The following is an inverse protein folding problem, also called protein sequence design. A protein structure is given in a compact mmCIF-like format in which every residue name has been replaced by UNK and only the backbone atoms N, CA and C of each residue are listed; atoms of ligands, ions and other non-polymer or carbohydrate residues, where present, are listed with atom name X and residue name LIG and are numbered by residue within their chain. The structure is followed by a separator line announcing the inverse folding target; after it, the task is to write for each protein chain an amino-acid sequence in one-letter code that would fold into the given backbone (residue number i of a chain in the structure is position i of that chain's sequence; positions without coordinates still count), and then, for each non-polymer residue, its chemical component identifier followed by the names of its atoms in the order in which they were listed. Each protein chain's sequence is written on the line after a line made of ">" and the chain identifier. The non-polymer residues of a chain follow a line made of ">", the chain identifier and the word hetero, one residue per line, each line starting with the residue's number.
data_IF_114084617962
#
_entry.id   IF_114084617962
#
_cell.length_a   1.000
_cell.length_b   1.000
_cell.length_c   1.000
_cell.angle_alpha   90.00
_cell.angle_beta   90.00
_cell.angle_gamma   90.00
#
_symmetry.space_group_name_H-M   'P 1'
#
loop_
_entity.id
_entity.type
_entity.pdbx_description
1 polymer ?
#
# COMPACT_ATOMS: atom_id res chain seq x y z
N UNK A 1 -4.58 15.76 -20.85
CA UNK A 1 -3.43 15.26 -20.16
C UNK A 1 -4.21 14.48 -18.86
N UNK A 2 -3.58 13.13 -18.53
CA UNK A 2 -4.04 12.84 -17.55
C UNK A 2 -2.73 12.85 -16.21
N UNK A 3 -3.27 12.74 -15.20
CA UNK A 3 -2.28 12.80 -14.33
C UNK A 3 -2.22 11.07 -13.54
N UNK A 4 -0.93 10.81 -13.10
CA UNK A 4 -0.67 9.92 -12.10
C UNK A 4 0.11 10.12 -11.27
N UNK A 5 -0.63 9.68 -9.71
CA UNK A 5 -0.32 9.68 -8.47
C UNK A 5 0.82 8.55 -8.32
N UNK A 6 1.93 8.21 -7.87
CA UNK A 6 2.72 7.27 -7.54
C UNK A 6 2.43 7.68 -5.88
N UNK A 7 2.21 6.20 -5.00
CA UNK A 7 1.86 6.32 -3.69
C UNK A 7 2.66 5.22 -3.23
N UNK A 8 3.73 5.20 -2.36
CA UNK A 8 3.61 4.50 -1.83
C UNK A 8 2.98 3.95 -0.52
N UNK A 9 2.34 2.16 -0.85
CA UNK A 9 1.06 2.05 0.71
C UNK A 9 2.01 0.85 1.19
N UNK A 10 1.36 0.31 2.12
CA UNK A 10 1.97 -0.84 2.95
C UNK A 10 3.23 -0.62 3.43
N UNK A 11 3.60 -1.63 4.67
CA UNK A 11 4.30 -1.73 5.81
C UNK A 11 6.15 -1.65 4.93
N UNK A 12 6.52 -0.18 4.99
CA UNK A 12 7.51 -0.04 5.15
C UNK A 12 8.10 0.31 6.75
N UNK A 13 7.97 -1.03 7.20
CA UNK A 13 8.55 -1.02 9.32
C UNK A 13 9.17 -0.08 9.58
N UNK A 14 10.24 0.89 8.66
CA UNK A 14 11.34 2.15 9.23
C UNK A 14 10.29 2.76 10.03
N UNK A 15 9.35 3.03 10.23
CA UNK A 15 9.09 3.97 11.77
C UNK A 15 9.06 2.89 12.95
N UNK A 16 9.36 1.48 13.33
CA UNK A 16 9.81 1.06 13.86
C UNK A 16 11.11 0.43 14.25
N UNK A 17 11.98 1.10 13.87
CA UNK A 17 13.43 0.76 14.45
C UNK A 17 13.26 -1.22 13.38
N UNK A 18 13.94 -0.94 12.28
CA UNK A 18 14.49 -2.13 11.35
C UNK A 18 13.09 -2.86 10.40
N UNK A 19 12.78 -2.39 9.72
CA UNK A 19 11.56 -2.77 8.95
C UNK A 19 11.74 -3.96 8.15
N UNK A 20 10.56 -4.66 7.79
CA UNK A 20 11.03 -5.70 6.76
C UNK A 20 9.70 -5.23 5.73
N UNK A 21 9.58 -6.30 4.66
CA UNK A 21 9.07 -5.94 3.50
C UNK A 21 7.69 -7.04 3.37
N UNK A 22 6.59 -6.62 2.77
CA UNK A 22 5.52 -7.66 2.75
C UNK A 22 5.80 -8.83 1.75
N UNK A 23 5.52 -9.92 2.25
CA UNK A 23 5.37 -11.46 0.95
C UNK A 23 5.26 -10.78 -0.08
N UNK A 24 6.28 -11.38 -1.41
CA UNK A 24 5.70 -12.28 -2.40
C UNK A 24 6.07 -13.22 -2.24
N UNK A 25 5.00 -14.32 -2.95
CA UNK A 25 4.96 -15.71 -3.18
C UNK A 25 5.25 -16.53 -4.17
N UNK A 26 5.70 -17.42 -4.47
CA UNK A 26 6.09 -18.32 -6.12
C UNK A 26 5.25 -18.11 -6.97
N UNK A 27 3.90 -18.22 -6.88
CA UNK A 27 3.07 -17.65 -7.82
C UNK A 27 2.84 -16.30 -7.99
N UNK A 28 3.77 -15.23 -7.67
CA UNK A 28 3.66 -14.42 -7.73
C UNK A 28 2.36 -13.08 -7.08
N UNK A 29 1.46 -13.94 -6.56
CA UNK A 29 0.58 -13.26 -5.00
C UNK A 29 1.40 -12.58 -3.99
N UNK A 30 0.83 -11.59 -3.63
CA UNK A 30 1.29 -10.84 -2.59
C UNK A 30 0.17 -11.08 -1.25
N UNK A 31 0.82 -11.19 -0.10
CA UNK A 31 0.25 -10.33 1.16
C UNK A 31 0.55 -9.03 1.27
N UNK A 32 -0.13 -8.40 1.35
CA UNK A 32 -0.36 -6.73 1.94
C UNK A 32 -0.40 -6.50 3.32
N UNK A 33 0.77 -6.05 3.91
CA UNK A 33 0.96 -5.74 4.93
C UNK A 33 0.01 -4.15 5.32
N UNK A 34 -0.62 -4.27 6.16
CA UNK A 34 -1.28 -2.53 6.36
C UNK A 34 -0.28 -2.30 7.66
N UNK A 35 -0.05 -0.95 8.15
CA UNK A 35 0.68 -0.75 9.31
C UNK A 35 -0.07 -0.76 10.40
N UNK A 36 0.39 -0.93 11.43
CA UNK A 36 -0.71 -0.54 12.88
C UNK A 36 -1.06 0.48 12.42
N UNK A 37 -2.79 0.54 13.06
CA UNK A 37 -3.38 1.68 13.28
C UNK A 37 -2.41 2.24 14.73
N UNK A 38 -2.25 4.10 14.39
CA UNK A 38 -1.38 4.48 15.64
C UNK A 38 -3.09 5.49 15.88
N UNK A 39 -3.57 5.75 15.42
CA UNK A 39 -4.96 6.62 15.92
C UNK A 39 -5.90 5.29 17.09
N UNK A 40 -6.10 6.26 17.67
CA UNK A 40 -7.55 5.27 18.66
C UNK A 40 -8.46 5.31 18.19
N UNK A 41 -8.75 4.42 17.67
CA UNK A 41 -10.15 3.70 17.29
C UNK A 41 -11.32 3.52 18.12
N UNK A 42 -12.77 4.27 17.97
CA UNK A 42 -13.96 3.94 18.84
C UNK A 42 -14.00 2.43 19.07
N UNK A 43 -13.78 1.49 18.13
CA UNK A 43 -13.76 0.14 18.05
C UNK A 43 -12.71 -0.46 17.16
N UNK A 44 -12.50 -1.96 16.97
CA UNK A 44 -11.78 -2.21 16.35
C UNK A 44 -12.60 -3.13 15.58
N UNK A 45 -13.20 -2.87 14.29
CA UNK A 45 -13.96 -3.80 13.36
C UNK A 45 -13.11 -5.15 12.80
N UNK A 46 -13.32 -6.05 12.38
CA UNK A 46 -13.26 -7.52 11.93
C UNK A 46 -12.10 -6.85 10.65
N UNK A 47 -12.06 -6.05 10.06
CA UNK A 47 -11.96 -5.43 9.01
C UNK A 47 -10.32 -4.55 9.08
N UNK A 48 -10.17 -4.23 10.27
CA UNK A 48 -9.34 -3.73 10.77
C UNK A 48 -8.37 -4.56 11.59
N UNK A 49 -8.86 -6.00 12.07
CA UNK A 49 -8.39 -6.34 13.21
C UNK A 49 -7.42 -7.58 12.27
N UNK A 50 -6.04 -7.69 12.39
CA UNK A 50 -5.04 -8.42 11.98
C UNK A 50 -5.53 -9.99 12.26
N UNK A 51 -5.79 -10.35 13.09
CA UNK A 51 -6.20 -11.81 13.43
C UNK A 51 -7.72 -12.39 12.69
N UNK A 52 -8.54 -11.27 12.14
CA UNK A 52 -9.50 -11.54 11.47
C UNK A 52 -9.52 -11.06 10.03
N UNK A 53 -8.98 -10.67 9.37
CA UNK A 53 -8.49 -10.32 8.20
C UNK A 53 -7.59 -11.35 7.51
N UNK A 54 -8.22 -11.93 6.65
CA UNK A 54 -7.79 -13.36 5.74
C UNK A 54 -6.99 -13.24 4.82
N UNK A 55 -5.66 -13.50 4.52
CA UNK A 55 -4.57 -13.03 3.83
C UNK A 55 -5.07 -14.16 2.24
N UNK A 56 -5.50 -13.42 1.02
CA UNK A 56 -6.20 -14.34 -0.32
C UNK A 56 -4.90 -14.94 -0.85
N UNK A 57 -3.57 -15.21 -0.74
CA UNK A 57 -2.87 -15.96 -1.37
C UNK A 57 -2.44 -16.94 -0.02
N UNK A 58 -2.70 -16.86 1.12
CA UNK A 58 -2.40 -18.62 1.56
C UNK A 58 -3.76 -18.86 2.62
N UNK A 59 -5.13 -18.13 2.73
CA UNK A 59 -5.36 -18.17 3.38
C UNK A 59 -5.81 -18.40 5.04
N UNK A 60 -3.93 -17.98 5.30
CA UNK A 60 -3.91 -17.27 6.86
C UNK A 60 -4.88 -16.15 7.01
N UNK A 61 -4.76 -15.79 8.72
CA UNK A 61 -5.08 -14.89 8.78
C UNK A 61 -3.52 -13.75 9.07
N UNK A 62 -3.95 -12.29 9.19
CA UNK A 62 -2.85 -11.56 8.37
C UNK A 62 -1.88 -11.42 9.19
N UNK A 63 -2.16 -11.93 10.73
CA UNK A 63 -1.59 -11.50 11.99
C UNK A 63 -0.92 -12.72 12.14
N UNK A 64 -0.69 -13.75 11.20
CA UNK A 64 0.70 -14.78 10.87
C UNK A 64 1.94 -13.85 9.81
N UNK A 65 1.75 -12.61 9.59
CA UNK A 65 2.54 -12.42 9.07
C UNK A 65 3.55 -10.73 9.54
N UNK A 66 2.64 -10.48 11.03
CA UNK A 66 3.47 -9.32 12.07
C UNK A 66 4.18 -10.20 13.07
N UNK A 67 5.35 -9.51 13.22
CA UNK A 67 6.01 -9.71 14.65
C UNK A 67 4.69 -10.31 15.53
N UNK A 68 5.42 -11.38 16.22
CA UNK A 68 4.17 -12.48 17.19
C UNK A 68 4.24 -11.35 18.57
N UNK A 69 5.41 -10.44 18.89
CA UNK A 69 4.71 -9.42 20.13
C UNK A 69 3.87 -8.10 19.53
N UNK A 70 3.61 -8.40 18.41
CA UNK A 70 2.43 -7.03 18.01
C UNK A 70 1.33 -7.86 18.19
N UNK A 71 0.76 -9.09 17.82
CA UNK A 71 -0.40 -9.19 18.38
C UNK A 71 -0.41 -9.94 19.85
N UNK A 72 -0.80 -8.76 20.40
CA UNK A 72 -1.07 -8.69 21.95
C UNK A 72 -2.61 -8.77 21.89
N UNK A 73 -3.10 -9.97 22.69
CA UNK A 73 -4.31 -10.01 23.42
C UNK A 73 -5.68 -10.18 22.04
N UNK A 74 -5.04 -10.43 21.14
CA UNK A 74 -5.85 -10.10 19.60
C UNK A 74 -6.62 -9.25 19.29
N UNK A 75 -5.85 -7.85 19.71
CA UNK A 75 -6.33 -6.70 19.66
C UNK A 75 -5.30 -5.92 18.27
N UNK A 76 -4.30 -6.69 17.36
CA UNK A 76 -3.78 -5.79 16.66
C UNK A 76 -4.72 -5.01 15.71
N UNK A 77 -4.71 -3.69 15.85
CA UNK A 77 -5.75 -3.09 14.69
C UNK A 77 -4.64 -2.52 13.52
N UNK A 78 -4.81 -2.48 12.30
CA UNK A 78 -4.41 -2.38 11.21
C UNK A 78 -4.72 -1.66 10.44
N UNK A 79 -4.11 -0.06 9.79
CA UNK A 79 -4.96 0.75 9.03
C UNK A 79 -4.61 0.12 7.39
N UNK A 80 -5.44 -0.84 7.16
CA UNK A 80 -6.73 -1.16 5.99
C UNK A 80 -6.67 -0.71 4.98
N UNK A 81 -5.63 -0.14 4.31
CA UNK A 81 -6.08 1.32 3.23
C UNK A 81 -4.84 1.12 2.28
N UNK A 82 -5.15 1.53 0.96
CA UNK A 82 -5.64 1.60 -0.17
C UNK A 82 -7.29 -0.01 0.41
N UNK A 83 -8.20 0.27 0.12
CA UNK A 83 -8.89 -0.80 -0.22
C UNK A 83 -9.50 -1.31 -1.34
N UNK A 84 -8.30 -1.58 -2.28
CA UNK A 84 -8.30 -2.22 -3.69
C UNK A 84 -9.30 -3.42 -3.85
N UNK A 85 -9.84 -3.97 -3.10
CA UNK A 85 -10.42 -5.13 -3.28
C UNK A 85 -12.35 -4.38 -3.03
N UNK A 86 -12.10 -2.96 -3.05
CA UNK A 86 -13.61 -2.46 -3.01
C UNK A 86 -13.63 -1.07 -3.41
N UNK A 87 -12.51 -0.61 -4.59
CA UNK A 87 -12.22 0.08 -5.12
C UNK A 87 -11.94 1.64 -4.42
N UNK A 88 -11.21 1.67 -3.58
CA UNK A 88 -10.90 2.67 -2.92
C UNK A 88 -9.56 3.18 -2.22
N UNK A 89 -9.43 4.19 -1.57
CA UNK A 89 -8.25 5.06 -0.88
C UNK A 89 -8.29 6.03 -0.02
N UNK A 90 -8.51 5.95 1.10
CA UNK A 90 -8.33 7.20 1.98
C UNK A 90 -7.33 8.00 2.72
N UNK A 91 -7.50 9.32 2.66
CA UNK A 91 -6.11 9.99 3.13
C UNK A 91 -6.69 11.42 3.69
N UNK A 92 -5.47 12.06 3.45
CA UNK A 92 -5.76 13.61 3.97
C UNK A 92 -4.92 14.37 2.67
N UNK A 93 -5.23 15.41 1.91
CA UNK A 93 -4.48 16.25 1.12
C UNK A 93 -2.93 16.98 1.81
N UNK A 94 -2.22 17.10 0.57
CA UNK A 94 -0.86 17.45 1.13
C UNK A 94 -0.90 18.78 1.47
N UNK A 95 0.06 19.48 2.49
CA UNK A 95 1.05 18.45 2.66
C UNK A 95 1.11 17.97 3.82
N UNK A 96 -0.14 17.79 4.59
CA UNK A 96 -0.17 16.96 5.86
C UNK A 96 -0.42 15.56 5.40
N UNK A 97 -1.42 15.17 4.31
CA UNK A 97 -1.57 14.05 3.76
C UNK A 97 -0.66 13.88 2.27
N UNK A 98 -0.94 12.56 1.85
CA UNK A 98 -0.57 12.17 0.58
C UNK A 98 -1.35 12.46 -0.89
N UNK A 99 -2.56 12.99 -0.52
CA UNK A 99 -3.66 12.66 -2.04
C UNK A 99 -3.03 14.33 -2.96
N UNK A 100 -2.90 14.82 -3.79
CA UNK A 100 -2.70 16.09 -3.96
C UNK A 100 -4.50 16.60 -4.39
N UNK A 101 -4.58 17.70 -4.06
CA UNK A 101 -5.81 18.52 -4.83
C UNK A 101 -6.00 18.62 -5.86
N UNK A 102 -4.87 18.70 -6.70
CA UNK A 102 -5.18 18.38 -8.10
C UNK A 102 -5.53 16.99 -9.14
N UNK A 103 -5.28 16.00 -8.08
CA UNK A 103 -6.03 14.91 -8.33
C UNK A 103 -7.74 15.24 -9.60
N UNK A 104 -7.91 14.19 -10.29
CA UNK A 104 -9.25 14.44 -10.81
C UNK A 104 -9.90 13.15 -11.37
N UNK A 105 -10.86 12.90 -11.83
CA UNK A 105 -11.96 12.10 -12.27
C UNK A 105 -11.27 11.48 -13.60
N UNK A 106 -11.13 10.25 -13.85
CA UNK A 106 -10.10 9.90 -15.19
C UNK A 106 -8.50 9.14 -14.51
N UNK A 107 -8.11 10.75 -13.52
CA UNK A 107 -6.90 10.23 -13.03
C UNK A 107 -6.42 8.98 -12.66
N UNK A 108 -5.24 8.62 -12.39
CA UNK A 108 -4.48 7.14 -11.44
C UNK A 108 -3.75 7.26 -10.37
N UNK A 109 -4.38 6.45 -10.10
CA UNK A 109 -3.46 6.20 -8.31
C UNK A 109 -2.34 4.51 -8.72
N UNK A 110 -1.43 4.72 -8.92
CA UNK A 110 -0.33 3.49 -8.97
C UNK A 110 0.39 3.61 -7.53
N UNK A 111 -0.47 2.47 -7.18
CA UNK A 111 0.15 1.77 -5.34
C UNK A 111 1.66 1.45 -5.37
N UNK A 112 2.48 1.62 -4.85
CA UNK A 112 3.59 1.14 -4.70
C UNK A 112 4.02 0.72 -3.24
N UNK A 113 4.89 -0.89 -2.98
CA UNK A 113 4.98 -1.71 -1.87
C UNK A 113 6.19 -1.60 -2.09
N UNK A 114 6.99 -1.98 -0.61
CA UNK A 114 8.10 -2.70 -0.77
C UNK A 114 7.83 -4.03 -0.73
N UNK A 115 8.35 -5.16 -1.41
CA UNK A 115 8.42 -6.56 -1.07
C UNK A 115 9.64 -7.70 -0.95
N UNK A 116 9.27 -8.72 -0.53
CA UNK A 116 10.49 -9.44 -0.37
C UNK A 116 10.05 -11.00 -0.15
N UNK A 117 10.33 -11.84 -1.07
CA UNK A 117 10.88 -13.48 -1.01
C UNK A 117 11.26 -13.54 -0.51
N UNK A 118 10.49 -14.16 0.55
CA UNK A 118 11.46 -14.80 2.30
C UNK A 118 11.77 -16.32 1.57
N UNK A 119 12.21 -17.12 2.24
CA UNK A 119 12.90 -19.00 2.28
C UNK A 119 11.01 -19.60 2.28
N UNK A 120 10.92 -20.55 1.17
CA UNK A 120 9.63 -21.45 1.68
C UNK A 120 9.72 -21.72 3.10
N UNK A 121 8.25 -22.16 3.88
CA UNK A 121 8.14 -22.68 5.33
C UNK A 121 8.76 -21.36 5.90
N UNK A 122 8.57 -20.02 5.94
CA UNK A 122 9.53 -19.04 6.67
C UNK A 122 7.78 -18.28 7.50
N UNK A 123 6.87 -18.68 7.23
CA UNK A 123 5.49 -17.81 7.35
C UNK A 123 4.59 -19.19 8.10
N UNK A 124 5.14 -20.29 8.19
CA UNK A 124 4.25 -21.35 8.17
C UNK A 124 3.81 -21.45 9.87
N UNK A 125 4.31 -20.80 11.05
CA UNK A 125 4.12 -20.45 12.31
C UNK A 125 4.28 -18.68 12.35
N UNK A 126 4.13 -18.54 13.45
CA UNK A 126 4.04 -17.03 13.68
C UNK A 126 5.98 -16.71 14.29
N UNK A 127 6.42 -15.67 13.95
CA UNK A 127 7.25 -15.31 13.76
C UNK A 127 7.95 -13.89 14.37
N UNK A 128 9.39 -14.56 15.39
CA UNK A 128 9.51 -13.13 16.14
C UNK A 128 10.10 -11.83 15.15
N UNK A 129 9.87 -10.34 15.68
CA UNK A 129 10.71 -9.51 15.19
C UNK A 129 11.92 -9.64 14.72
N UNK A 130 13.09 -10.20 15.53
CA UNK A 130 14.04 -10.37 15.32
C UNK A 130 14.41 -11.40 14.09
N UNK A 131 13.99 -12.66 14.07
CA UNK A 131 13.39 -13.69 12.97
C UNK A 131 12.83 -12.60 11.50
N UNK A 132 12.11 -11.95 12.00
CA UNK A 132 11.80 -11.50 10.34
C UNK A 132 12.53 -10.52 9.70
N UNK A 133 13.58 -9.93 10.33
CA UNK A 133 14.66 -8.65 10.49
C UNK A 133 15.23 -9.78 9.71
N UNK A 134 16.01 -10.58 10.21
CA UNK A 134 17.33 -11.60 10.03
C UNK A 134 16.69 -12.33 8.53
N UNK A 135 16.12 -12.77 8.38
CA UNK A 135 14.94 -13.03 7.49
C UNK A 135 14.91 -12.34 5.76
N UNK A 136 14.65 -11.30 6.27
CA UNK A 136 14.18 -9.94 5.21
C UNK A 136 15.70 -9.22 4.95
N UNK A 137 16.83 -9.30 6.08
CA UNK A 137 18.28 -9.43 5.40
C UNK A 137 18.68 -9.92 4.92
N UNK A 138 18.64 -11.43 5.10
CA UNK A 138 18.59 -12.82 3.68
C UNK A 138 18.34 -12.47 2.24
N UNK A 139 16.76 -12.22 2.62
CA UNK A 139 16.30 -11.73 0.84
C UNK A 139 16.61 -10.24 0.34
N UNK A 140 17.11 -8.94 1.19
CA UNK A 140 17.96 -8.52 0.08
C UNK A 140 19.12 -8.32 -0.16
N UNK A 141 20.13 -9.44 0.97
CA UNK A 141 21.76 -9.82 0.19
C UNK A 141 21.69 -10.70 -1.24
N UNK A 142 20.39 -11.23 -1.28
CA UNK A 142 20.16 -12.34 -2.20
C UNK A 142 19.35 -11.32 -3.33
N UNK A 143 19.01 -10.20 -3.23
CA UNK A 143 18.40 -9.58 -4.61
C UNK A 143 17.26 -9.68 -4.43
N UNK A 144 16.28 -10.79 -3.80
CA UNK A 144 14.84 -11.08 -3.48
C UNK A 144 13.89 -10.02 -2.72
N UNK A 145 14.69 -8.75 -2.65
CA UNK A 145 13.65 -7.36 -2.21
C UNK A 145 14.00 -6.41 -2.91
N UNK A 146 13.00 -5.60 -3.19
CA UNK A 146 12.87 -4.54 -3.89
C UNK A 146 11.68 -3.67 -3.23
N UNK A 147 11.45 -2.15 -4.31
CA UNK A 147 10.04 -1.72 -4.51
C UNK A 147 9.24 -1.86 -5.31
N UNK A 148 8.05 -2.28 -5.84
CA UNK A 148 7.12 -2.86 -6.86
C UNK A 148 6.18 -2.09 -6.83
N UNK A 149 5.41 -2.11 -7.94
CA UNK A 149 4.18 -1.33 -8.67
C UNK A 149 3.23 -2.53 -8.00
N UNK A 150 2.04 -2.29 -7.72
CA UNK A 150 1.25 -3.25 -6.95
C UNK A 150 0.02 -3.61 -7.89
N UNK A 151 -0.76 -2.84 -7.49
CA UNK A 151 -1.80 -2.50 -7.30
C UNK A 151 -2.15 -0.70 -8.20
N UNK A 152 -3.24 -0.09 -8.77
CA UNK A 152 -4.05 1.06 -9.46
C UNK A 152 -5.40 1.11 -8.82
N UNK A 153 -5.66 2.56 -8.85
CA UNK A 153 -7.10 3.10 -8.87
C UNK A 153 -7.38 3.85 -10.06
N UNK A 154 -8.11 3.58 -11.28
CA UNK A 154 -8.43 4.63 -12.04
C UNK A 154 -9.90 5.40 -11.09
N UNK A 155 -9.59 6.82 -11.40
CA UNK A 155 -10.21 7.89 -10.06
C UNK A 155 -11.59 7.58 -11.43
N UNK A 156 -12.98 7.37 -10.22
CA UNK A 156 -14.22 7.58 -11.19
C UNK A 156 -14.59 9.18 -10.27
N UNK A 157 -14.08 9.29 -8.58
CA UNK A 157 -14.58 10.39 -8.23
C UNK A 157 -13.72 10.73 -6.82
N UNK A 158 -13.64 11.49 -6.32
CA UNK A 158 -13.13 12.29 -5.20
C UNK A 158 -13.82 13.16 -4.15
N UNK A 159 -14.32 12.59 -3.00
CA UNK A 159 -15.07 12.98 -1.60
C UNK A 159 -14.06 13.47 -0.95
N UNK A 160 -14.66 14.70 -0.38
CA UNK A 160 -14.24 15.25 1.15
C UNK A 160 -15.15 14.85 1.90
N UNK A 161 -14.82 13.88 2.75
CA UNK A 161 -15.77 13.48 3.84
C UNK A 161 -15.74 15.00 4.73
N UNK A 162 -16.43 15.43 5.16
CA UNK A 162 -16.84 16.15 6.46
C UNK A 162 -18.25 15.37 7.24
N UNK A 163 -18.91 14.58 6.92
CA UNK A 163 -19.71 13.86 7.32
C UNK A 163 -20.08 12.64 6.90
N UNK A 164 -19.15 11.40 7.69
CA UNK A 164 -18.72 10.22 7.44
C UNK A 164 -20.23 9.63 6.98
N UNK A 165 -21.74 9.98 7.82
CA UNK A 165 -22.63 9.13 7.55
C UNK A 165 -23.45 9.61 6.47
N UNK A 166 -23.38 10.81 5.57
CA UNK A 166 -23.60 11.04 4.46
C UNK A 166 -22.65 10.32 3.43
N UNK A 167 -21.34 10.40 3.60
CA UNK A 167 -20.44 9.53 2.69
C UNK A 167 -20.51 8.61 2.52
N UNK A 168 -20.97 7.45 3.47
CA UNK A 168 -21.73 6.09 3.61
C UNK A 168 -22.34 5.59 2.62
N UNK A 169 -23.51 6.68 3.27
CA UNK A 169 -25.44 6.68 2.37
C UNK A 169 -24.73 6.75 1.00
N UNK A 170 -24.07 7.90 0.60
CA UNK A 170 -23.62 7.87 -1.17
C UNK A 170 -22.54 6.51 -1.41
N UNK A 171 -21.68 6.13 -1.06
CA UNK A 171 -20.26 5.36 -1.25
C UNK A 171 -20.70 4.30 0.34
N UNK A 172 -21.31 3.04 0.46
CA UNK A 172 -20.86 2.11 1.12
C UNK A 172 -20.49 1.47 1.51
N UNK A 173 -18.98 1.58 0.77
CA UNK A 173 -17.65 0.75 1.10
C UNK A 173 -17.09 1.75 1.69
N UNK A 174 -17.19 3.01 1.87
CA UNK A 174 -16.21 3.75 3.01
C UNK A 174 -16.12 3.65 4.37
N UNK A 175 -17.70 2.45 4.36
CA UNK A 175 -17.57 2.23 6.33
C UNK A 175 -16.53 1.39 6.36
N UNK A 176 -15.10 0.77 5.39
CA UNK A 176 -14.61 -0.23 5.45
C UNK A 176 -12.92 0.39 5.73
N UNK A 177 -13.24 1.61 5.97
CA UNK A 177 -11.96 2.97 5.97
C UNK A 177 -11.60 2.91 7.29
N UNK A 178 -10.17 2.91 7.46
CA UNK A 178 -9.77 3.46 9.04
C UNK A 178 -10.29 4.01 9.78
N UNK A 179 -10.37 5.39 8.85
CA UNK A 179 -10.74 6.83 9.36
C UNK A 179 -12.20 7.37 9.47
N UNK A 180 -12.52 6.13 9.43
CA UNK A 180 -14.01 5.66 10.09
C UNK A 180 -14.67 5.92 11.21
N UNK A 181 -13.21 5.12 11.98
CA UNK A 181 -13.27 4.47 12.96
C UNK A 181 -12.60 5.45 14.03
N UNK A 182 -12.11 6.36 13.63
CA UNK A 182 -11.16 7.44 14.43
C UNK A 182 -12.22 7.88 15.36
N UNK A 183 -11.20 8.26 16.76
CA UNK A 183 -12.34 9.09 17.60
C UNK A 183 -12.37 10.28 17.72
N UNK A 184 -11.25 10.72 17.08
CA UNK A 184 -11.06 12.38 16.97
C UNK A 184 -10.44 12.36 15.30
N UNK A 185 -11.35 13.30 14.65
CA UNK A 185 -11.04 13.06 13.43
C UNK A 185 -11.33 14.85 13.37
N UNK A 186 -10.12 15.82 13.45
CA UNK A 186 -9.37 17.09 13.44
C UNK A 186 -9.36 17.83 12.10
N UNK A 187 -9.03 16.60 11.16
CA UNK A 187 -8.90 16.92 9.66
C UNK A 187 -9.60 16.16 8.63
N UNK A 188 -9.75 16.90 7.42
CA UNK A 188 -10.73 16.71 6.12
C UNK A 188 -10.01 15.78 5.84
N UNK A 189 -10.74 14.09 5.81
CA UNK A 189 -10.59 12.70 4.71
C UNK A 189 -10.98 13.21 3.59
N UNK A 190 -10.27 12.59 2.89
CA UNK A 190 -10.18 12.54 1.56
C UNK A 190 -10.54 11.33 1.44
N UNK A 191 -11.66 10.51 0.55
CA UNK A 191 -11.73 9.30 -0.21
C UNK A 191 -11.31 9.88 -1.62
N UNK A 192 -10.78 8.37 -2.23
CA UNK A 192 -10.50 8.46 -3.94
C UNK A 192 -11.64 7.64 -4.06
N UNK A 193 -11.97 7.29 -4.84
CA UNK A 193 -13.36 5.84 -5.34
C UNK A 193 -12.91 5.91 -6.93
N UNK A 194 -12.86 4.45 -7.06
CA UNK A 194 -12.63 4.31 -8.38
C UNK A 194 -12.38 2.59 -8.64
N UNK A 195 -11.92 2.03 -10.12
CA UNK A 195 -12.21 0.84 -10.90
C UNK A 195 -10.26 0.70 -9.90
N UNK A 196 -10.54 -0.49 -9.49
CA UNK A 196 -9.23 -0.76 -8.33
C UNK A 196 -8.75 -2.62 -9.35
N UNK A 197 -7.50 -2.23 -9.23
CA UNK A 197 -6.82 -3.74 -9.94
C UNK A 197 -5.56 -3.91 -8.85
N UNK A 198 -5.66 -4.91 -8.82
CA UNK A 198 -4.26 -5.71 -8.21
C UNK A 198 -3.33 -6.50 -9.33
N UNK A 199 -1.91 -5.69 -9.39
CA UNK A 199 -0.82 -6.09 -10.61
C UNK A 199 -0.70 -7.28 -9.87
N UNK A 200 -0.76 -8.41 -10.79
CA UNK A 200 0.04 -10.12 -10.55
C UNK A 200 0.36 -10.39 -12.37
N UNK A 201 1.76 -10.75 -11.72
CA UNK A 201 2.50 -10.66 -10.73
C UNK A 201 3.07 -8.77 -10.52
N UNK A 202 3.26 -8.52 -9.44
CA UNK A 202 3.73 -7.19 -9.65
C UNK A 202 4.86 -6.54 -9.97
N UNK A 203 5.15 -5.30 -10.94
CA UNK A 203 6.38 -4.93 -11.16
C UNK A 203 7.88 -4.37 -10.21
N UNK A 204 8.13 -5.10 -10.19
CA UNK A 204 9.57 -4.68 -9.57
C UNK A 204 10.18 -3.11 -10.27
N UNK A 205 10.26 -1.87 -9.29
CA UNK A 205 10.69 -0.75 -10.10
C UNK A 205 11.81 -0.21 -9.16
N UNK A 206 12.03 -0.82 -8.21
CA UNK A 206 13.96 -0.29 -7.90
C UNK A 206 14.43 -1.71 -6.97
N UNK A 207 15.34 -2.28 -6.83
CA UNK A 207 16.15 -3.33 -6.59
C UNK A 207 17.07 -2.54 -5.10
N UNK A 208 16.75 -3.62 -4.26
CA UNK A 208 17.65 -2.69 -2.61
C UNK A 208 18.77 -3.30 -2.94
N UNK A 209 19.33 -4.89 -3.27
CA UNK A 209 21.00 -5.05 -3.34
C UNK A 209 21.38 -4.13 -4.16
N UNK A 210 21.28 -3.89 -5.22
CA UNK A 210 21.94 -3.18 -6.34
C UNK A 210 21.41 -1.92 -5.89
N UNK A 211 20.87 -1.28 -5.26
CA UNK A 211 20.43 -0.04 -5.26
C UNK A 211 19.95 1.01 -6.26
N UNK A 212 19.20 -0.01 -7.47
CA UNK A 212 19.72 0.27 -8.45
C UNK A 212 17.67 0.58 -9.25
N UNK A 213 17.20 1.63 -9.52
CA UNK A 213 16.01 1.73 -10.45
C UNK A 213 16.37 0.71 -11.78
N UNK A 214 14.52 0.02 -11.81
CA UNK A 214 14.88 -1.01 -13.13
C UNK A 214 14.29 -0.25 -14.23
N UNK A 215 14.71 -0.78 -15.46
CA UNK A 215 14.32 -0.06 -16.73
C UNK A 215 12.46 0.66 -16.70
N UNK A 216 11.79 -0.12 -16.01
CA UNK A 216 10.42 -0.28 -16.12
C UNK A 216 10.16 1.60 -15.38
N UNK A 217 10.72 1.62 -14.17
CA UNK A 217 10.60 3.10 -13.68
C UNK A 217 11.14 4.35 -14.45
N UNK A 218 12.24 3.50 -15.10
CA UNK A 218 13.10 5.43 -15.79
C UNK A 218 12.42 5.28 -17.04
N UNK A 219 11.31 4.73 -17.17
CA UNK A 219 10.83 4.77 -18.77
C UNK A 219 9.20 5.16 -18.51
N UNK A 220 9.06 4.60 -16.99
CA UNK A 220 7.49 5.20 -17.04
C UNK A 220 7.47 6.41 -16.49
N UNK A 221 8.55 7.13 -16.02
CA UNK A 221 8.49 8.26 -15.14
C UNK A 221 9.63 9.22 -15.52
N UNK A 222 10.20 9.06 -16.29
CA UNK A 222 11.75 9.56 -16.95
C UNK A 222 12.75 9.22 -15.58
N UNK A 223 14.08 9.67 -16.11
CA UNK A 223 15.22 10.07 -15.51
C UNK A 223 15.20 10.91 -14.16
N UNK A 224 14.63 12.18 -14.61
CA UNK A 224 14.66 12.99 -13.62
C UNK A 224 13.91 12.77 -11.86
N UNK A 225 12.61 11.81 -12.66
CA UNK A 225 11.47 11.68 -11.81
C UNK A 225 12.11 10.38 -11.31
N UNK A 226 12.72 9.19 -11.48
CA UNK A 226 13.39 8.35 -11.21
C UNK A 226 14.40 8.95 -9.72
N UNK A 227 15.39 9.54 -10.21
CA UNK A 227 15.72 10.06 -9.17
C UNK A 227 15.95 10.84 -7.94
N UNK A 228 14.34 12.08 -8.46
CA UNK A 228 14.28 12.24 -7.19
C UNK A 228 13.12 11.50 -5.97
N UNK A 229 12.56 10.50 -6.49
CA UNK A 229 11.40 9.29 -5.79
C UNK A 229 12.66 8.38 -5.12
N UNK A 230 13.77 7.91 -5.86
CA UNK A 230 15.06 7.37 -5.23
C UNK A 230 15.66 8.20 -3.80
N UNK A 231 16.06 9.44 -4.20
CA UNK A 231 16.59 10.30 -3.21
C UNK A 231 15.67 10.64 -1.88
N UNK A 232 14.07 10.40 -1.84
CA UNK A 232 13.27 10.54 -0.72
C UNK A 232 12.95 8.65 -0.33
N UNK A 233 13.67 7.90 -0.78
CA UNK A 233 13.08 6.69 -0.17
C UNK A 233 11.56 6.07 -0.71
N UNK A 234 11.38 6.51 -1.62
CA UNK A 234 10.11 6.45 -2.15
C UNK A 234 8.66 6.61 -1.27
N UNK A 235 9.12 7.53 -0.60
CA UNK A 235 8.21 7.90 1.03
C UNK A 235 7.26 9.31 0.54
N UNK A 236 7.53 10.09 -0.16
CA UNK A 236 6.46 10.99 -0.85
C UNK A 236 6.10 10.67 -2.22
N UNK A 237 4.65 11.00 -1.87
CA UNK A 237 3.76 10.99 -3.17
C UNK A 237 4.34 11.77 -3.61
N UNK A 238 3.84 11.03 -5.25
CA UNK A 238 4.17 12.10 -6.70
C UNK A 238 3.34 12.02 -7.76
N UNK A 239 2.70 13.31 -7.81
CA UNK A 239 1.96 13.45 -9.07
C UNK A 239 2.93 13.84 -10.34
N UNK A 240 2.56 12.70 -11.59
CA UNK A 240 3.14 12.99 -12.74
C UNK A 240 1.85 13.30 -14.02
N UNK A 241 2.49 14.06 -14.81
CA UNK A 241 1.55 14.45 -15.36
C UNK A 241 2.18 14.09 -16.69
N UNK A 242 1.04 13.09 -17.74
CA UNK A 242 1.25 12.15 -18.53
C UNK A 242 0.26 12.08 -19.78
N UNK A 243 0.20 12.08 -21.07
CA UNK A 243 -0.73 10.96 -21.74
C UNK A 243 -1.50 10.03 -21.16
N UNK A 244 -2.99 10.08 -21.68
CA UNK A 244 -3.26 8.89 -21.13
C UNK A 244 -3.29 7.68 -21.57
N UNK A 245 -3.01 8.10 -23.21
CA UNK A 245 -2.60 6.68 -24.04
C UNK A 245 -1.22 5.72 -23.22
N UNK A 246 -0.38 6.59 -22.70
CA UNK A 246 0.82 5.96 -22.22
C UNK A 246 0.50 5.47 -21.03
N UNK A 247 -0.20 5.97 -20.19
CA UNK A 247 -0.80 5.55 -18.86
C UNK A 247 -2.00 4.19 -18.91
N UNK A 248 -2.59 3.89 -20.12
CA UNK A 248 -3.29 2.73 -20.33
C UNK A 248 -2.43 1.37 -20.85
N UNK A 249 -1.51 2.11 -21.67
CA UNK A 249 -0.93 1.14 -22.50
C UNK A 249 0.02 0.39 -21.54
N UNK A 250 0.82 1.28 -20.43
CA UNK A 250 1.50 1.08 -19.27
C UNK A 250 1.03 -0.33 -18.93
N UNK A 251 -0.71 0.00 -17.99
CA UNK A 251 -1.23 -0.05 -17.22
C UNK A 251 -1.41 -1.60 -17.80
N UNK A 252 -2.02 -1.63 -19.28
CA UNK A 252 -2.16 -2.80 -19.68
C UNK A 252 -0.81 -3.98 -20.28
N UNK A 253 0.22 -3.38 -20.24
CA UNK A 253 1.51 -4.08 -20.73
C UNK A 253 2.26 -4.53 -18.88
N UNK A 254 0.98 -4.04 -17.83
CA UNK A 254 0.98 -4.36 -16.56
C UNK A 254 0.12 -5.34 -16.43
N UNK A 255 -0.66 -5.83 -17.00
CA UNK A 255 -1.64 -6.76 -16.95
C UNK A 255 -1.11 -8.21 -17.29
#
# INVERSE_FOLDING_TARGET
>A
MTKMLLLRVYLDTNQFYGGYYSPIHDNGCITFLPIKEVHQLREIPSHLNAIKIIDKCTNMPLSMFYPREWVINNKLAVHNDPRLDLGFYTGHYAPIGRIPRRLARNDYILFMAGLAKYRAGFWDKPRSKSEIIKAFKEAKDKGNAGIYIVAYIKVNDIVEIKNWLQAIKKYPNLKYSPHYYWEDTQRITVAVIGESNYIIPPIKIFDLKEKKPTRVLVDLIGKENTVRLIKNNFRKSRLIIMDSEQIENLIESLK
#
